data_IF_234267542962
#
_entry.id   IF_234267542962
#
_cell.length_a   1.000
_cell.length_b   1.000
_cell.length_c   1.000
_cell.angle_alpha   90.00
_cell.angle_beta   90.00
_cell.angle_gamma   90.00
#
_symmetry.space_group_name_H-M   'P 1'
#
loop_
_entity.id
_entity.type
_entity.pdbx_description
1 polymer ?
#
# COMPACT_ATOMS: atom_id res chain seq x y z
N UNK A 1 3.13 43.10 -0.78
CA UNK A 1 3.41 41.58 -2.04
C UNK A 1 4.17 41.46 -2.70
N UNK A 2 5.33 40.47 -3.06
CA UNK A 2 6.03 40.72 -3.91
C UNK A 2 5.64 40.47 -5.22
N UNK A 3 5.23 40.73 -5.79
CA UNK A 3 4.66 40.12 -7.45
C UNK A 3 6.21 39.60 -8.50
N UNK A 4 5.21 38.53 -8.96
CA UNK A 4 5.92 38.18 -10.28
C UNK A 4 6.32 36.57 -9.61
N UNK A 5 5.50 35.58 -9.46
CA UNK A 5 5.83 34.16 -9.42
C UNK A 5 5.68 33.76 -11.51
N UNK A 6 6.94 34.04 -11.91
CA UNK A 6 7.29 33.39 -13.29
C UNK A 6 6.94 31.76 -13.13
N UNK A 7 5.91 31.42 -14.07
CA UNK A 7 5.56 30.14 -14.45
C UNK A 7 6.66 29.84 -15.01
N UNK A 8 7.29 29.37 -15.20
CA UNK A 8 8.17 28.21 -16.04
C UNK A 8 7.69 27.38 -16.75
N UNK A 9 7.83 27.19 -18.04
CA UNK A 9 6.99 25.65 -18.50
C UNK A 9 7.36 25.03 -18.53
N UNK A 10 6.44 23.85 -17.99
CA UNK A 10 6.60 22.57 -17.37
C UNK A 10 7.70 21.75 -18.03
N UNK A 11 7.76 22.16 -19.73
CA UNK A 11 8.33 20.96 -20.49
C UNK A 11 9.83 21.79 -20.11
N UNK A 12 10.46 22.92 -19.95
CA UNK A 12 11.59 23.44 -20.01
C UNK A 12 12.13 23.08 -18.61
N UNK A 13 11.11 23.42 -17.34
CA UNK A 13 11.46 22.71 -15.60
C UNK A 13 11.81 21.39 -15.73
N UNK A 14 11.11 20.13 -16.69
CA UNK A 14 11.58 18.95 -16.48
C UNK A 14 12.78 18.84 -17.28
N UNK A 15 13.39 19.32 -18.37
CA UNK A 15 14.35 19.43 -19.29
C UNK A 15 15.64 19.96 -18.67
N UNK A 16 15.32 21.28 -17.95
CA UNK A 16 16.57 21.14 -16.88
C UNK A 16 16.91 20.75 -15.64
N UNK A 17 15.99 19.89 -15.29
CA UNK A 17 15.80 19.03 -14.30
C UNK A 17 16.61 17.50 -14.74
N UNK A 18 16.31 16.61 -16.00
CA UNK A 18 16.49 16.14 -16.58
C UNK A 18 17.93 16.36 -16.84
N UNK A 19 18.82 17.51 -17.47
CA UNK A 19 19.81 17.90 -17.89
C UNK A 19 20.94 18.38 -16.72
N UNK A 20 20.26 18.67 -15.81
CA UNK A 20 20.49 18.64 -14.29
C UNK A 20 21.17 17.77 -13.49
N UNK A 21 20.34 16.37 -14.05
CA UNK A 21 20.88 14.92 -13.10
C UNK A 21 21.46 14.11 -13.89
N UNK A 22 21.12 14.12 -15.51
CA UNK A 22 21.21 13.48 -16.53
C UNK A 22 21.71 14.71 -17.57
N UNK A 23 23.06 15.42 -17.37
CA UNK A 23 23.87 16.48 -17.98
C UNK A 23 23.98 15.36 -20.00
N UNK A 24 23.95 16.15 -20.65
CA UNK A 24 23.87 15.35 -22.12
C UNK A 24 25.30 15.11 -22.24
N UNK A 25 26.00 14.21 -22.74
CA UNK A 25 27.03 13.59 -23.13
C UNK A 25 27.97 15.23 -23.84
N UNK A 26 28.67 16.00 -23.77
CA UNK A 26 28.76 17.10 -24.18
C UNK A 26 30.13 17.03 -24.95
N UNK A 27 30.62 15.97 -24.19
CA UNK A 27 31.83 15.43 -24.81
C UNK A 27 31.84 13.85 -25.25
N UNK A 28 32.09 13.13 -26.37
CA UNK A 28 32.85 11.99 -26.59
C UNK A 28 33.90 11.55 -25.78
N UNK A 29 33.43 11.65 -24.33
CA UNK A 29 34.27 10.47 -23.41
C UNK A 29 34.56 9.39 -24.14
N UNK A 30 35.83 9.69 -25.03
CA UNK A 30 36.46 8.37 -25.18
C UNK A 30 37.63 8.12 -23.86
N UNK A 31 36.55 7.17 -23.24
CA UNK A 31 37.18 6.34 -21.95
C UNK A 31 37.86 5.18 -22.70
N UNK A 32 39.36 5.61 -22.81
CA UNK A 32 40.24 4.83 -22.64
C UNK A 32 40.34 3.94 -21.58
N UNK A 33 39.56 3.16 -21.46
CA UNK A 33 39.32 1.78 -20.94
C UNK A 33 40.73 1.03 -20.85
N UNK A 34 41.92 0.83 -19.98
CA UNK A 34 42.91 0.02 -20.43
C UNK A 34 42.18 -1.14 -19.59
N UNK A 35 42.57 -2.47 -20.73
CA UNK A 35 41.98 -3.51 -20.02
C UNK A 35 42.51 -4.45 -18.87
N UNK A 36 43.32 -4.03 -18.37
CA UNK A 36 44.24 -4.22 -17.45
C UNK A 36 43.57 -3.25 -15.73
N UNK A 37 42.61 -2.47 -16.63
CA UNK A 37 41.90 -2.03 -15.30
C UNK A 37 39.85 -2.25 -14.79
N UNK A 38 39.95 -2.92 -16.18
CA UNK A 38 38.48 -3.58 -15.94
C UNK A 38 38.60 -4.86 -15.17
N UNK A 39 37.74 -5.13 -14.37
CA UNK A 39 37.37 -6.25 -13.06
C UNK A 39 37.71 -7.43 -13.99
N UNK A 40 38.07 -8.55 -13.34
CA UNK A 40 37.81 -9.69 -14.55
C UNK A 40 36.56 -10.35 -14.33
N UNK A 41 36.61 -11.35 -14.92
CA UNK A 41 35.25 -12.74 -14.51
C UNK A 41 35.03 -12.73 -13.37
N UNK A 42 35.98 -12.81 -12.80
CA UNK A 42 36.05 -13.19 -11.04
C UNK A 42 35.91 -12.23 -10.24
N UNK A 43 36.36 -11.06 -10.61
CA UNK A 43 36.14 -9.74 -9.59
C UNK A 43 34.25 -9.30 -10.10
N UNK A 44 33.82 -9.87 -11.26
CA UNK A 44 32.56 -9.57 -11.61
C UNK A 44 31.83 -10.61 -10.90
N UNK A 45 32.05 -11.77 -10.50
CA UNK A 45 31.42 -12.40 -9.39
C UNK A 45 30.85 -12.45 -8.15
N UNK A 46 32.16 -11.73 -7.59
CA UNK A 46 32.49 -11.60 -6.12
C UNK A 46 31.24 -9.95 -6.22
N UNK A 47 31.40 -9.16 -7.27
CA UNK A 47 30.94 -7.85 -6.91
C UNK A 47 29.53 -8.07 -7.70
N UNK A 48 29.00 -8.63 -8.34
CA UNK A 48 27.81 -8.85 -8.96
C UNK A 48 26.69 -9.33 -8.23
N UNK A 49 26.07 -8.88 -7.62
CA UNK A 49 24.87 -8.89 -6.99
C UNK A 49 23.68 -9.03 -7.38
N UNK A 50 23.20 -9.07 -8.92
CA UNK A 50 22.33 -9.36 -10.16
C UNK A 50 21.45 -8.42 -9.72
N UNK A 51 20.99 -7.53 -10.71
CA UNK A 51 19.66 -6.75 -10.74
C UNK A 51 18.76 -7.67 -9.59
N UNK A 52 17.78 -6.91 -8.31
CA UNK A 52 16.99 -7.84 -7.87
C UNK A 52 15.82 -8.32 -9.09
N UNK A 53 15.57 -9.28 -8.67
CA UNK A 53 14.02 -10.47 -9.19
C UNK A 53 12.83 -9.10 -9.18
N UNK A 54 11.86 -8.97 -10.08
CA UNK A 54 10.69 -8.72 -9.95
C UNK A 54 10.36 -8.90 -9.10
N UNK A 55 9.97 -9.65 -7.96
CA UNK A 55 9.97 -10.23 -6.69
C UNK A 55 10.41 -9.19 -5.57
N UNK A 56 11.33 -8.99 -5.88
CA UNK A 56 12.52 -8.12 -4.74
C UNK A 56 12.00 -6.45 -4.05
N UNK A 57 11.38 -5.86 -5.52
CA UNK A 57 10.79 -4.91 -5.20
C UNK A 57 9.70 -4.72 -4.21
N UNK A 58 9.87 -2.97 -3.11
CA UNK A 58 9.47 -3.35 -2.07
C UNK A 58 8.24 -2.67 -2.62
N UNK A 59 6.51 -3.20 -2.21
CA UNK A 59 5.30 -3.00 -2.25
C UNK A 59 5.46 -1.27 -1.94
N UNK A 60 3.90 -0.76 -2.06
CA UNK A 60 3.46 0.53 -2.00
C UNK A 60 2.53 0.44 -1.56
N UNK A 61 2.21 1.50 -0.35
CA UNK A 61 1.41 1.80 0.21
C UNK A 61 0.58 3.17 -0.27
N UNK A 62 -0.82 3.66 -0.61
CA UNK A 62 -1.40 5.23 -0.52
C UNK A 62 -2.06 5.42 0.72
N UNK A 63 -0.98 6.57 1.94
CA UNK A 63 -1.61 6.98 2.79
C UNK A 63 -3.03 7.49 2.73
N UNK A 64 -3.97 7.21 3.40
CA UNK A 64 -5.06 7.86 3.66
C UNK A 64 -5.51 9.53 3.74
N UNK A 65 -4.16 9.82 4.56
CA UNK A 65 -4.02 11.68 4.83
C UNK A 65 -3.63 12.33 3.21
N UNK A 66 -3.01 11.53 2.40
CA UNK A 66 -2.68 12.25 1.01
C UNK A 66 -4.40 12.56 0.25
N UNK A 67 -5.26 11.76 0.46
CA UNK A 67 -6.80 12.01 0.33
C UNK A 67 -7.61 13.04 0.60
N UNK A 68 -7.02 13.14 2.09
CA UNK A 68 -7.96 14.13 2.85
C UNK A 68 -8.60 13.62 4.31
N UNK A 69 -8.36 12.10 3.96
CA UNK A 69 -8.59 11.28 4.85
C UNK A 69 -8.67 11.65 6.64
N UNK A 70 -8.41 12.30 7.11
CA UNK A 70 -7.90 13.04 8.38
C UNK A 70 -8.75 12.23 9.59
N UNK A 71 -8.15 12.54 10.78
CA UNK A 71 -8.45 12.11 12.10
C UNK A 71 -8.40 10.24 12.51
N UNK A 72 -8.17 9.62 11.36
CA UNK A 72 -8.09 8.38 11.26
C UNK A 72 -7.78 7.40 13.37
N UNK A 73 -6.81 8.54 13.53
CA UNK A 73 -5.99 7.91 14.71
C UNK A 73 -6.96 8.21 15.70
N UNK A 74 -7.32 8.76 15.85
CA UNK A 74 -8.95 9.47 17.01
C UNK A 74 -9.82 8.30 17.21
N UNK A 75 -9.99 7.59 16.20
CA UNK A 75 -10.98 6.76 16.15
C UNK A 75 -10.29 5.11 16.60
N UNK A 76 -9.34 4.98 16.78
CA UNK A 76 -8.65 3.59 17.73
C UNK A 76 -8.36 4.24 19.10
N UNK A 77 -8.61 5.21 19.81
CA UNK A 77 -8.59 5.46 21.00
C UNK A 77 -9.91 5.66 21.75
N UNK A 78 -11.18 5.38 20.56
CA UNK A 78 -12.44 6.03 21.26
C UNK A 78 -12.67 4.72 22.08
N UNK A 79 -12.85 4.65 23.51
CA UNK A 79 -13.50 3.97 24.39
C UNK A 79 -12.28 2.97 24.62
N UNK A 80 -11.09 3.36 24.55
CA UNK A 80 -10.23 3.32 25.45
C UNK A 80 -10.27 3.85 26.79
N UNK A 81 -10.16 3.14 27.88
CA UNK A 81 -10.21 3.88 29.45
C UNK A 81 -9.34 5.07 29.32
N UNK A 82 -9.30 6.07 29.35
CA UNK A 82 -7.84 6.84 29.77
C UNK A 82 -7.17 6.52 30.98
N UNK A 83 -7.40 5.70 31.85
CA UNK A 83 -6.62 4.83 33.11
C UNK A 83 -5.51 4.16 32.08
N UNK A 84 -6.30 2.71 31.27
CA UNK A 84 -5.84 2.04 30.52
C UNK A 84 -5.18 1.88 28.87
N UNK A 85 -4.11 2.13 28.49
CA UNK A 85 -3.58 2.60 27.36
C UNK A 85 -4.20 1.86 26.67
N UNK A 86 -4.33 0.39 27.13
CA UNK A 86 -3.99 -0.75 26.04
C UNK A 86 -5.42 -1.52 26.52
N UNK A 87 -5.96 -2.33 25.50
CA UNK A 87 -7.37 -3.16 25.69
C UNK A 87 -6.65 -4.31 26.33
N UNK A 88 -7.32 -4.93 27.09
CA UNK A 88 -7.34 -6.05 28.36
C UNK A 88 -7.11 -7.15 26.97
N UNK A 89 -6.03 -8.70 27.58
CA UNK A 89 -6.04 -9.80 26.75
C UNK A 89 -7.54 -10.59 26.82
N UNK A 90 -7.75 -11.46 26.13
CA UNK A 90 -6.78 -11.90 24.95
C UNK A 90 -6.97 -10.46 23.82
N UNK A 91 -6.15 -10.50 22.78
CA UNK A 91 -6.32 -9.55 21.40
C UNK A 91 -6.98 -10.45 20.31
N UNK A 92 -7.80 -10.10 19.36
CA UNK A 92 -8.18 -10.58 18.52
C UNK A 92 -8.08 -9.66 17.16
N UNK A 93 -7.86 -10.23 16.06
CA UNK A 93 -7.52 -9.97 14.88
C UNK A 93 -8.55 -9.14 14.22
N UNK A 94 -8.34 -8.78 13.22
CA UNK A 94 -9.65 -7.52 12.27
C UNK A 94 -10.75 -8.49 11.19
N UNK A 95 -11.90 -8.31 11.28
CA UNK A 95 -12.81 -9.33 10.54
C UNK A 95 -12.62 -8.78 9.34
N UNK A 96 -12.62 -9.49 8.62
CA UNK A 96 -12.98 -9.11 6.79
C UNK A 96 -14.29 -8.83 6.12
N UNK A 97 -14.74 -9.98 7.21
CA UNK A 97 -16.49 -9.93 7.00
C UNK A 97 -17.19 -9.49 8.21
N UNK A 98 -17.46 -8.51 8.81
CA UNK A 98 -17.99 -8.36 9.68
C UNK A 98 -19.74 -8.95 10.06
N UNK A 99 -20.55 -8.81 8.92
CA UNK A 99 -22.03 -9.45 8.92
C UNK A 99 -21.81 -9.59 7.24
N UNK A 100 -21.61 -9.58 6.43
CA UNK A 100 -21.53 -9.55 5.03
C UNK A 100 -20.75 -10.70 4.22
N UNK A 101 -20.81 -11.74 3.78
CA UNK A 101 -19.63 -11.76 2.85
C UNK A 101 -19.40 -10.71 1.36
N UNK A 102 -18.56 -11.38 1.09
CA UNK A 102 -17.63 -10.64 -0.16
C UNK A 102 -19.05 -10.96 -1.06
N UNK A 103 -19.00 -9.77 -2.28
CA UNK A 103 -20.31 -10.54 -3.10
C UNK A 103 -19.08 -11.04 -4.25
N UNK A 104 -19.42 -12.33 -4.79
CA UNK A 104 -18.50 -13.16 -5.74
C UNK A 104 -18.61 -12.52 -7.21
N UNK A 105 -19.88 -11.58 -7.34
CA UNK A 105 -20.36 -11.12 -8.49
C UNK A 105 -19.64 -9.47 -9.04
N UNK A 106 -18.63 -9.51 -7.82
CA UNK A 106 -18.06 -7.83 -8.37
C UNK A 106 -17.75 -7.71 -9.33
N UNK A 107 -17.46 -6.93 -10.20
CA UNK A 107 -16.96 -6.92 -11.60
C UNK A 107 -14.92 -7.22 -11.46
N UNK A 108 -14.15 -6.22 -10.43
CA UNK A 108 -13.24 -6.78 -10.01
C UNK A 108 -12.69 -8.38 -10.09
N UNK A 109 -13.69 -9.15 -9.33
CA UNK A 109 -13.43 -10.64 -9.07
C UNK A 109 -14.07 -11.20 -10.89
N UNK A 110 -14.98 -10.97 -11.56
CA UNK A 110 -15.15 -11.30 -12.60
C UNK A 110 -13.91 -11.87 -13.79
N UNK A 111 -13.49 -10.40 -13.78
CA UNK A 111 -12.60 -9.89 -14.60
C UNK A 111 -11.20 -10.54 -14.25
N UNK A 112 -10.76 -11.34 -12.68
CA UNK A 112 -9.65 -11.30 -12.36
C UNK A 112 -9.73 -12.86 -11.69
N UNK A 113 -9.97 -14.15 -12.41
CA UNK A 113 -9.82 -15.32 -12.00
C UNK A 113 -9.38 -15.67 -10.56
N UNK A 114 -8.03 -15.30 -10.27
CA UNK A 114 -6.93 -15.19 -9.09
C UNK A 114 -7.74 -14.72 -7.85
N UNK A 115 -8.81 -13.66 -8.18
CA UNK A 115 -9.47 -13.07 -7.05
C UNK A 115 -10.72 -13.75 -6.70
N UNK A 116 -11.34 -14.98 -6.96
CA UNK A 116 -11.79 -15.58 -7.11
C UNK A 116 -11.79 -16.62 -5.94
N UNK A 117 -12.76 -16.54 -4.92
CA UNK A 117 -12.78 -17.33 -3.84
C UNK A 117 -12.01 -18.70 -3.86
N UNK A 118 -12.14 -19.39 -5.14
CA UNK A 118 -11.64 -20.72 -5.48
C UNK A 118 -10.00 -20.74 -5.34
N UNK A 119 -9.79 -19.74 -6.06
CA UNK A 119 -8.12 -19.43 -6.07
C UNK A 119 -8.05 -18.44 -5.24
N UNK A 120 -8.36 -17.31 -4.50
CA UNK A 120 -7.26 -16.82 -3.44
C UNK A 120 -7.45 -17.07 -1.96
N UNK A 121 -8.15 -18.59 -1.66
CA UNK A 121 -7.74 -19.53 -0.69
C UNK A 121 -6.56 -19.75 -0.58
N UNK A 122 -5.97 -20.02 -1.86
CA UNK A 122 -4.99 -21.05 -2.15
C UNK A 122 -3.62 -19.70 -2.14
N UNK A 123 -3.99 -18.61 -1.83
CA UNK A 123 -2.96 -17.52 -1.85
C UNK A 123 -2.19 -17.90 -0.58
N UNK A 124 -0.26 -17.35 -0.62
CA UNK A 124 0.58 -17.36 0.22
C UNK A 124 0.39 -17.16 1.92
N UNK A 125 0.47 -18.02 2.81
CA UNK A 125 0.83 -17.94 4.40
C UNK A 125 1.68 -17.90 4.67
N UNK A 126 2.17 -17.02 5.49
CA UNK A 126 3.55 -16.94 5.70
C UNK A 126 4.47 -16.06 4.95
N UNK A 127 3.76 -14.88 4.08
CA UNK A 127 4.34 -13.87 3.11
C UNK A 127 4.20 -12.53 3.70
N UNK A 128 4.92 -12.32 4.37
CA UNK A 128 5.01 -11.13 5.28
C UNK A 128 5.51 -9.76 4.23
N UNK A 129 4.78 -8.79 4.37
CA UNK A 129 5.09 -7.36 3.78
C UNK A 129 5.15 -6.50 4.84
N UNK A 130 6.82 -6.75 5.53
CA UNK A 130 7.27 -6.04 7.23
C UNK A 130 7.49 -4.59 6.52
N UNK A 131 7.77 -4.16 4.99
CA UNK A 131 8.16 -2.81 5.04
C UNK A 131 6.96 -2.23 5.00
N UNK A 132 5.95 -2.29 4.94
CA UNK A 132 4.62 -1.52 5.55
C UNK A 132 4.15 -1.28 7.20
N UNK A 133 4.91 -2.35 7.89
CA UNK A 133 4.65 -1.89 9.17
C UNK A 133 4.60 -0.28 9.59
N UNK A 134 5.30 0.41 9.28
CA UNK A 134 5.35 1.78 9.45
C UNK A 134 4.64 2.79 8.62
N UNK A 135 3.55 2.41 7.97
CA UNK A 135 2.75 2.90 6.99
C UNK A 135 1.36 2.11 7.83
N UNK A 136 1.53 1.43 8.67
CA UNK A 136 0.54 0.78 9.59
C UNK A 136 0.34 1.52 11.04
N UNK A 137 1.72 1.99 11.56
CA UNK A 137 1.89 2.70 12.75
C UNK A 137 1.34 4.13 12.19
N UNK A 138 1.74 4.54 11.43
CA UNK A 138 1.27 6.16 10.64
C UNK A 138 -0.31 6.58 11.78
N UNK A 139 -1.17 5.37 11.50
CA UNK A 139 -2.27 5.69 12.20
C UNK A 139 -2.25 5.68 13.60
N UNK A 140 -1.30 5.44 14.38
CA UNK A 140 -1.07 5.38 16.10
C UNK A 140 -0.93 6.81 16.58
N UNK A 141 -0.89 6.95 17.65
CA UNK A 141 -1.10 8.45 17.86
C UNK A 141 0.56 7.67 18.88
N UNK A 142 1.37 7.95 18.23
CA UNK A 142 2.90 7.78 19.23
C UNK A 142 3.31 8.32 20.71
N UNK A 143 2.59 9.39 21.21
CA UNK A 143 3.14 10.03 22.32
C UNK A 143 2.07 9.29 23.23
N UNK A 144 0.50 8.43 22.93
CA UNK A 144 0.35 7.53 23.75
C UNK A 144 0.85 5.89 23.86
N UNK A 145 1.28 5.45 22.56
CA UNK A 145 1.82 4.26 22.45
C UNK A 145 3.07 4.01 21.66
N UNK A 146 4.15 4.45 22.70
CA UNK A 146 5.48 3.70 22.08
C UNK A 146 6.19 2.80 21.50
N UNK A 147 5.12 1.79 22.21
CA UNK A 147 5.75 0.61 21.67
C UNK A 147 4.44 -0.28 21.54
N UNK A 148 3.16 -0.19 20.27
CA UNK A 148 2.31 -1.03 20.31
C UNK A 148 2.10 -1.82 19.52
N UNK A 149 1.81 -3.24 20.37
CA UNK A 149 2.00 -4.27 20.00
C UNK A 149 1.08 -4.75 18.50
N UNK A 150 1.68 -5.23 17.54
CA UNK A 150 0.84 -5.16 16.11
C UNK A 150 -0.53 -5.66 16.59
N UNK A 151 -0.32 -6.94 17.14
CA UNK A 151 -1.92 -7.53 17.90
C UNK A 151 -2.69 -7.16 18.48
N UNK A 152 -2.52 -5.96 19.39
CA UNK A 152 -3.08 -4.98 19.78
C UNK A 152 -4.00 -4.06 18.85
N UNK A 153 -2.79 -3.59 17.89
CA UNK A 153 -3.78 -3.24 16.29
C UNK A 153 -4.49 -3.37 15.68
N UNK A 154 -4.15 -4.91 15.59
CA UNK A 154 -5.45 -5.71 15.11
C UNK A 154 -6.85 -5.39 16.21
N UNK A 155 -6.55 -5.60 17.11
CA UNK A 155 -8.16 -5.78 18.61
C UNK A 155 -8.74 -4.06 18.35
N UNK A 156 -7.71 -3.11 18.02
CA UNK A 156 -8.51 -1.40 18.02
C UNK A 156 -8.98 -2.02 16.73
N UNK A 157 -8.59 -2.26 15.04
CA UNK A 157 -9.10 -2.22 14.59
C UNK A 157 -10.67 -2.94 14.18
N UNK A 158 -10.24 -4.46 14.69
CA UNK A 158 -11.73 -5.26 14.99
C UNK A 158 -12.83 -4.28 16.37
N UNK A 159 -12.23 -3.32 16.92
CA UNK A 159 -13.21 -2.90 17.98
C UNK A 159 -13.91 -1.97 16.79
N UNK A 160 -13.39 -1.11 16.41
CA UNK A 160 -13.72 0.55 15.51
C UNK A 160 -14.81 -0.79 14.83
N UNK A 161 -14.51 -1.67 13.74
CA UNK A 161 -15.27 -2.33 12.90
C UNK A 161 -16.78 -2.80 13.89
N UNK A 162 -16.70 -3.25 14.87
CA UNK A 162 -17.19 -4.11 15.46
C UNK A 162 -18.92 -2.90 16.21
N UNK A 163 -18.41 -1.84 16.34
CA UNK A 163 -18.58 -0.55 17.23
C UNK A 163 -19.51 0.13 15.73
N UNK A 164 -21.08 0.13 16.28
CA UNK A 164 -21.62 1.03 15.72
C UNK A 164 -21.53 2.67 15.31
N UNK A 165 -20.71 3.15 16.20
CA UNK A 165 -20.82 4.80 16.19
C UNK A 165 -20.45 5.18 15.20
N UNK A 166 -19.81 4.56 13.63
CA UNK A 166 -19.18 4.83 12.67
C UNK A 166 -17.95 5.98 12.74
N UNK A 167 -17.40 5.73 13.71
CA UNK A 167 -16.06 6.29 14.13
C UNK A 167 -15.27 6.17 13.13
N UNK A 168 -15.36 5.72 12.18
CA UNK A 168 -14.39 5.46 10.97
C UNK A 168 -15.75 4.81 9.77
N UNK A 169 -15.40 5.41 8.14
CA UNK A 169 -16.25 4.96 7.13
C UNK A 169 -15.78 2.88 7.13
N UNK A 170 -16.42 2.14 6.94
CA UNK A 170 -16.52 0.90 7.03
C UNK A 170 -15.73 0.80 6.11
N UNK A 171 -14.88 1.15 4.85
CA UNK A 171 -14.30 0.56 3.72
C UNK A 171 -13.31 0.99 4.08
N UNK A 172 -12.82 2.11 4.99
CA UNK A 172 -11.27 2.27 5.57
C UNK A 172 -11.01 1.46 6.81
N UNK A 173 -11.72 1.10 7.64
CA UNK A 173 -11.66 0.05 8.37
C UNK A 173 -10.99 -1.60 7.99
N UNK A 174 -11.93 -2.47 6.64
CA UNK A 174 -11.37 -2.67 5.75
C UNK A 174 -9.88 -2.61 5.51
N UNK A 175 -9.89 -1.65 4.35
CA UNK A 175 -8.85 -1.13 3.90
C UNK A 175 -7.38 -1.52 4.76
N UNK A 176 -7.36 -0.97 6.11
CA UNK A 176 -6.58 -1.11 6.78
C UNK A 176 -6.46 -2.41 7.27
N UNK A 177 -7.38 -3.21 7.48
CA UNK A 177 -7.30 -4.40 7.99
C UNK A 177 -6.76 -5.25 6.99
N UNK A 178 -6.80 -5.16 5.80
CA UNK A 178 -6.27 -5.50 4.28
C UNK A 178 -4.55 -5.81 4.39
N UNK A 179 -4.16 -4.11 5.25
CA UNK A 179 -3.11 -3.93 5.35
C UNK A 179 -2.18 -4.64 6.67
N UNK A 180 -3.02 -4.13 7.87
CA UNK A 180 -3.11 -5.68 8.81
C UNK A 180 -2.72 -7.07 8.69
N UNK A 181 -3.43 -7.76 7.82
CA UNK A 181 -3.01 -9.25 7.45
C UNK A 181 -1.96 -8.94 6.27
N UNK A 182 -1.65 -8.32 5.13
CA UNK A 182 -0.60 -7.99 4.63
C UNK A 182 0.71 -8.06 5.15
N UNK A 183 0.74 -7.25 6.41
CA UNK A 183 1.68 -7.08 7.36
C UNK A 183 2.14 -8.42 7.68
N UNK A 184 1.62 -9.00 8.20
CA UNK A 184 1.19 -10.67 9.37
C UNK A 184 1.10 -11.58 8.07
N UNK A 185 1.47 -11.52 6.80
CA UNK A 185 1.43 -12.86 5.98
C UNK A 185 0.39 -13.45 6.06
N UNK A 186 -0.57 -13.19 6.09
CA UNK A 186 -2.09 -13.69 5.32
C UNK A 186 -2.52 -13.33 4.54
N UNK A 187 -2.16 -13.84 3.02
CA UNK A 187 -2.12 -13.03 1.53
C UNK A 187 -4.15 -13.06 1.85
N UNK A 188 -4.63 -14.55 1.90
CA UNK A 188 -5.87 -14.89 1.75
C UNK A 188 -7.04 -13.85 2.68
N UNK A 189 -6.32 -13.38 3.48
CA UNK A 189 -7.46 -12.16 5.01
C UNK A 189 -7.04 -10.87 4.25
N UNK A 190 -5.60 -10.61 3.59
CA UNK A 190 -5.53 -9.56 3.24
C UNK A 190 -6.09 -9.20 1.73
N UNK A 191 -6.76 -10.39 1.02
CA UNK A 191 -7.60 -10.08 -0.57
C UNK A 191 -8.63 -10.21 0.22
N UNK A 192 -9.26 -11.04 1.12
CA UNK A 192 -10.61 -10.91 1.40
C UNK A 192 -11.28 -9.07 2.17
N UNK A 193 -10.28 -8.75 3.03
CA UNK A 193 -10.26 -7.26 3.53
C UNK A 193 -10.44 -6.78 2.21
N UNK A 194 -9.07 -6.61 1.61
CA UNK A 194 -9.52 -5.25 0.23
C UNK A 194 -10.15 -5.70 -0.69
N UNK A 195 -10.66 -6.58 -0.66
CA UNK A 195 -12.03 -6.52 -1.64
C UNK A 195 -13.38 -6.40 -1.30
N UNK A 196 -13.38 -6.77 0.46
CA UNK A 196 -14.08 -5.80 1.01
C UNK A 196 -14.40 -4.43 1.11
N UNK A 197 -13.51 -4.08 1.29
CA UNK A 197 -13.11 -2.54 1.27
C UNK A 197 -13.66 -2.15 -0.35
N UNK A 198 -13.27 -2.75 -1.32
CA UNK A 198 -13.55 -2.06 -2.97
C UNK A 198 -14.71 -2.21 -3.28
N UNK A 199 -15.48 -3.37 -3.04
CA UNK A 199 -17.04 -3.76 -2.94
C UNK A 199 -17.83 -2.58 -1.84
N UNK A 200 -18.06 -1.98 -0.93
CA UNK A 200 -18.21 -0.87 0.27
C UNK A 200 -18.09 0.20 -0.78
N UNK A 201 -16.51 0.47 -1.68
CA UNK A 201 -16.22 2.10 -2.06
C UNK A 201 -17.07 2.27 -3.66
N UNK A 202 -17.18 0.70 -4.26
CA UNK A 202 -18.12 0.98 -5.80
C UNK A 202 -19.54 1.22 -5.52
N UNK A 203 -20.24 0.62 -4.45
CA UNK A 203 -21.47 0.69 -3.76
C UNK A 203 -22.27 2.17 -3.56
N UNK A 204 -21.18 2.67 -3.12
CA UNK A 204 -21.57 3.95 -2.57
C UNK A 204 -20.69 5.24 -3.92
N UNK A 205 -21.37 5.89 -4.23
CA UNK A 205 -21.35 7.08 -5.34
C UNK A 205 -20.53 8.21 -4.78
N UNK A 206 -20.22 8.64 -3.50
CA UNK A 206 -19.39 9.21 -2.48
C UNK A 206 -18.37 9.15 -2.47
N UNK A 207 -18.23 7.24 -2.46
CA UNK A 207 -17.07 6.86 -2.02
C UNK A 207 -15.53 6.68 -3.16
N UNK A 208 -16.56 5.92 -4.24
CA UNK A 208 -15.89 5.71 -5.40
C UNK A 208 -14.80 6.44 -6.15
N UNK A 209 -14.40 7.78 -5.95
CA UNK A 209 -13.30 8.41 -6.11
C UNK A 209 -12.21 7.88 -5.55
N UNK A 210 -12.32 6.96 -4.33
CA UNK A 210 -11.05 6.66 -3.58
C UNK A 210 -10.71 5.53 -3.85
N UNK A 211 -11.47 4.10 -5.01
CA UNK A 211 -11.28 3.10 -5.94
C UNK A 211 -9.69 3.07 -5.85
N UNK A 212 -9.09 3.92 -6.41
CA UNK A 212 -7.46 3.41 -6.45
C UNK A 212 -7.23 3.37 -5.26
N UNK A 213 -7.30 3.25 -4.16
CA UNK A 213 -6.35 3.06 -2.82
C UNK A 213 -6.79 1.60 -2.64
N UNK A 214 -8.10 1.09 -2.87
CA UNK A 214 -8.30 -0.36 -2.44
C UNK A 214 -7.58 -1.29 -4.02
N UNK A 215 -7.47 -0.41 -5.00
CA UNK A 215 -6.97 -0.80 -6.20
C UNK A 215 -5.38 -1.21 -6.05
N UNK A 216 -5.01 -0.59 -5.72
CA UNK A 216 -3.36 -0.58 -5.52
C UNK A 216 -2.72 -1.23 -4.23
N UNK A 217 -3.83 -1.17 -3.31
CA UNK A 217 -3.77 -2.22 -2.23
C UNK A 217 -3.65 -3.74 -2.60
N UNK A 218 -4.43 -3.56 -3.52
CA UNK A 218 -4.83 -5.50 -4.15
C UNK A 218 -4.12 -5.72 -4.64
N UNK A 219 -3.04 -4.81 -6.07
CA UNK A 219 -2.59 -5.05 -7.00
C UNK A 219 -0.46 -5.35 -5.96
N UNK A 220 -0.99 -4.69 -4.98
CA UNK A 220 0.24 -5.30 -4.38
C UNK A 220 0.53 -6.47 -3.60
N UNK A 221 -0.75 -6.69 -2.94
CA UNK A 221 -0.96 -8.35 -2.77
C UNK A 221 -0.90 -9.53 -3.60
N UNK A 222 -1.49 -9.07 -4.75
CA UNK A 222 -1.04 -10.14 -5.99
C UNK A 222 0.26 -9.69 -6.21
N UNK A 223 1.38 -8.62 -6.01
CA UNK A 223 2.18 -8.86 -6.47
C UNK A 223 3.13 -9.48 -5.26
N UNK A 224 2.83 -9.23 -4.44
CA UNK A 224 3.71 -10.44 -2.97
C UNK A 224 2.75 -11.82 -3.28
N UNK A 225 2.15 -11.96 -3.82
CA UNK A 225 2.13 -13.43 -4.28
C UNK A 225 2.49 -13.97 -5.96
N UNK A 226 3.18 -13.50 -6.64
CA UNK A 226 3.66 -13.47 -7.26
C UNK A 226 2.85 -13.49 -8.85
N UNK A 227 2.05 -12.74 -8.85
CA UNK A 227 0.20 -12.92 -9.64
C UNK A 227 0.68 -11.49 -10.83
N UNK A 228 1.74 -11.41 -11.23
CA UNK A 228 2.25 -9.75 -11.42
C UNK A 228 1.25 -9.44 -12.38
N UNK A 229 0.80 -9.78 -13.77
CA UNK A 229 0.00 -9.64 -14.74
C UNK A 229 -1.28 -9.13 -13.93
N UNK A 230 -1.81 -9.88 -13.34
CA UNK A 230 -3.15 -9.56 -12.53
C UNK A 230 -2.69 -7.81 -11.65
N UNK A 231 -1.77 -7.91 -11.23
CA UNK A 231 -1.15 -6.93 -9.87
C UNK A 231 -0.76 -5.42 -10.93
N UNK A 232 -0.50 -5.88 -12.29
CA UNK A 232 -0.55 -4.72 -13.75
C UNK A 232 -1.55 -3.92 -13.93
N UNK A 233 -2.50 -5.08 -14.49
CA UNK A 233 -3.97 -4.77 -14.67
C UNK A 233 -4.79 -3.54 -13.83
N UNK A 234 -4.13 -4.38 -12.35
CA UNK A 234 -5.05 -3.28 -11.15
C UNK A 234 -4.28 -1.87 -11.20
N UNK A 235 -3.17 -2.10 -11.68
CA UNK A 235 -2.16 -0.79 -11.14
C UNK A 235 -2.90 0.05 -12.20
N UNK A 236 -3.28 -0.41 -13.62
CA UNK A 236 -3.63 0.23 -14.53
C UNK A 236 -4.69 0.99 -14.39
N UNK A 237 -5.87 0.11 -13.51
CA UNK A 237 -6.78 0.39 -13.54
C UNK A 237 -7.22 1.66 -12.43
N UNK A 238 -6.51 1.60 -11.10
CA UNK A 238 -5.55 2.38 -9.93
C UNK A 238 -5.19 3.50 -10.89
N UNK A 239 -4.42 4.07 -11.60
CA UNK A 239 -3.75 4.87 -12.38
C UNK A 239 -5.17 5.81 -13.18
N UNK A 240 -5.65 4.68 -13.84
CA UNK A 240 -7.07 5.48 -14.23
C UNK A 240 -7.97 6.58 -14.09
N UNK A 241 -8.04 5.41 -12.69
CA UNK A 241 -8.92 6.64 -11.77
C UNK A 241 -8.25 7.56 -11.19
N UNK A 242 -6.92 8.06 -10.78
CA UNK A 242 -6.20 8.99 -10.39
C UNK A 242 -4.81 8.41 -10.66
N UNK A 243 -4.19 9.51 -11.57
CA UNK A 243 -3.16 9.64 -12.10
C UNK A 243 -1.88 10.36 -11.69
N UNK A 244 -2.81 11.07 -10.30
CA UNK A 244 -1.71 11.60 -9.28
C UNK A 244 -1.04 10.78 -8.43
N UNK A 245 0.62 11.04 -8.47
CA UNK A 245 1.67 9.92 -7.76
C UNK A 245 1.11 10.13 -6.18
N UNK A 246 1.31 9.46 -5.13
CA UNK A 246 0.93 9.53 -4.00
C UNK A 246 2.02 10.44 -2.72
N UNK A 247 2.86 11.10 -3.96
CA UNK A 247 3.84 11.70 -3.04
C UNK A 247 4.82 12.65 -3.86
N UNK A 248 4.18 14.10 -4.10
CA UNK A 248 5.20 15.56 -4.41
C UNK A 248 4.42 16.60 -3.99
#
# INVERSE_FOLDING_TARGET
LPTDVKIENRKEFILKQLNELYPPLTQNIVIKLNEQQLPTYKDCQIHYYGLPSIGDYPTVWLPLENKGLLNIKQAFYQGLNHKKKHYPLPWSPPLCTLYKPINEHLSIIENHHVLMRSSRIKAPINRYDTNMLLNLYFYIDSTIDEQLPIEEFGQRLRSVGEKRENLLPEWIVHLLSSLYWRINGHLPHAIDCGLKAHEIIIKNKVYKQWSDLTLVNLANILYLWGKYEDALDLTEQAYSINSHEPTT
#
